data_IF_617028924472
#
_entry.id   IF_617028924472
#
_cell.length_a   1.000
_cell.length_b   1.000
_cell.length_c   1.000
_cell.angle_alpha   90.00
_cell.angle_beta   90.00
_cell.angle_gamma   90.00
#
_symmetry.space_group_name_H-M   'P 1'
#
loop_
_entity.id
_entity.type
_entity.pdbx_description
1 polymer ?
#
# COMPACT_ATOMS: atom_id res chain seq x y z
N UNK A 1 0.47 -25.95 -5.75
CA UNK A 1 -0.29 -24.70 -6.81
C UNK A 1 -0.49 -22.95 -5.72
N UNK A 2 0.71 -22.28 -5.69
CA UNK A 2 0.46 -20.83 -4.63
C UNK A 2 -0.02 -20.82 -5.27
N UNK A 3 -1.10 -20.32 -4.55
CA UNK A 3 -1.97 -18.92 -5.15
C UNK A 3 -1.18 -17.42 -4.95
N UNK A 4 -1.19 -16.76 -5.88
CA UNK A 4 -0.43 -15.50 -5.74
C UNK A 4 -0.89 -14.64 -4.64
N UNK A 5 -0.25 -13.80 -3.87
CA UNK A 5 -0.94 -13.43 -2.74
C UNK A 5 -1.68 -12.37 -2.97
N UNK A 6 -2.74 -12.28 -2.47
CA UNK A 6 -4.03 -11.17 -3.08
C UNK A 6 -4.13 -9.79 -3.10
N UNK A 7 -3.85 -9.31 -4.35
CA UNK A 7 -3.86 -8.36 -4.27
C UNK A 7 -4.53 -7.22 -3.33
N UNK A 8 -4.07 -6.43 -2.75
CA UNK A 8 -4.34 -5.49 -1.44
C UNK A 8 -5.23 -4.63 -1.60
N UNK A 9 -4.79 -4.40 -3.28
CA UNK A 9 -5.90 -3.15 -3.52
C UNK A 9 -7.30 -3.96 -3.90
N UNK A 10 -7.16 -4.75 -4.62
CA UNK A 10 -8.32 -5.71 -4.79
C UNK A 10 -9.07 -5.85 -3.77
N UNK A 11 -8.55 -6.41 -2.49
CA UNK A 11 -9.54 -6.76 -1.40
C UNK A 11 -9.90 -5.64 -0.22
N UNK A 12 -8.88 -4.25 -0.46
CA UNK A 12 -9.73 -2.74 0.18
C UNK A 12 -10.94 -2.53 -1.01
N UNK A 13 -10.76 -2.59 -2.59
CA UNK A 13 -12.25 -2.48 -3.17
C UNK A 13 -12.94 -3.24 -2.78
N UNK A 14 -12.92 -4.49 -2.96
CA UNK A 14 -14.17 -5.35 -2.28
C UNK A 14 -15.06 -5.09 -1.22
N UNK A 15 -13.72 -4.83 -0.03
CA UNK A 15 -14.05 -3.97 1.09
C UNK A 15 -15.20 -3.31 1.39
N UNK A 16 -14.56 -2.21 0.68
CA UNK A 16 -15.08 -0.76 0.06
C UNK A 16 -16.50 -0.75 0.16
N UNK A 17 -16.55 -1.59 -1.56
CA UNK A 17 -17.69 -1.77 -1.91
C UNK A 17 -19.34 -2.57 -0.97
N UNK A 18 -18.70 -3.69 -0.25
CA UNK A 18 -19.25 -4.60 0.53
C UNK A 18 -19.78 -3.49 1.60
N UNK A 19 -19.13 -2.61 1.80
CA UNK A 19 -19.42 -1.57 3.30
C UNK A 19 -20.77 -0.63 2.98
N UNK A 20 -20.75 -0.49 1.68
CA UNK A 20 -21.75 0.58 0.94
C UNK A 20 -21.22 2.01 0.82
N UNK A 21 -19.80 2.17 0.15
CA UNK A 21 -19.02 3.14 -0.31
C UNK A 21 -19.07 3.26 -2.13
N UNK A 22 -19.31 4.63 -2.05
CA UNK A 22 -19.83 4.47 -3.62
C UNK A 22 -18.56 4.17 -4.22
N UNK A 23 -18.29 3.52 -5.68
CA UNK A 23 -17.40 3.21 -6.21
C UNK A 23 -16.38 4.58 -6.35
N UNK A 24 -16.93 5.92 -7.05
CA UNK A 24 -16.12 6.73 -7.33
C UNK A 24 -15.28 7.17 -5.51
N UNK A 25 -15.69 7.08 -4.53
CA UNK A 25 -14.91 7.31 -2.81
C UNK A 25 -13.65 5.87 -2.83
N UNK A 26 -14.58 5.31 -3.16
CA UNK A 26 -13.58 3.99 -3.42
C UNK A 26 -12.27 3.80 -4.18
N UNK A 27 -12.31 4.50 -5.41
CA UNK A 27 -11.19 4.62 -6.23
C UNK A 27 -10.93 5.88 -5.75
N UNK A 28 -10.94 6.82 -5.43
CA UNK A 28 -10.18 7.79 -4.98
C UNK A 28 -9.06 7.37 -3.37
N UNK A 29 -10.08 6.72 -2.34
CA UNK A 29 -9.41 5.95 -0.85
C UNK A 29 -8.71 5.08 -1.75
N UNK A 30 -8.81 4.00 -2.79
CA UNK A 30 -7.47 3.47 -3.26
C UNK A 30 -6.15 4.32 -3.99
N UNK A 31 -6.79 5.15 -4.26
CA UNK A 31 -5.76 6.05 -5.00
C UNK A 31 -5.05 6.75 -3.48
N UNK A 32 -5.31 7.21 -2.82
CA UNK A 32 -4.86 7.86 -1.73
C UNK A 32 -3.97 6.48 -0.66
N UNK A 33 -4.61 5.73 -0.75
CA UNK A 33 -4.00 4.52 -0.21
C UNK A 33 -2.85 3.98 -1.07
N UNK A 34 -2.78 3.71 -2.04
CA UNK A 34 -1.88 3.64 -2.78
C UNK A 34 -0.36 4.27 -2.91
N UNK A 35 -1.05 5.92 -3.05
CA UNK A 35 0.70 6.61 -2.81
C UNK A 35 1.19 7.04 -1.37
N UNK A 36 0.16 6.50 -0.49
CA UNK A 36 0.69 6.82 0.97
C UNK A 36 1.64 5.48 0.84
N UNK A 37 1.33 3.98 0.70
CA UNK A 37 1.88 2.68 0.67
C UNK A 37 3.12 3.14 -0.50
N UNK A 38 3.54 3.70 -1.49
CA UNK A 38 4.46 3.75 -2.16
C UNK A 38 5.41 5.11 -1.45
N UNK A 39 4.84 5.88 -0.80
CA UNK A 39 5.68 6.94 0.31
C UNK A 39 6.52 6.25 1.19
N UNK A 40 5.59 5.37 2.18
CA UNK A 40 6.31 4.22 3.07
C UNK A 40 7.67 3.54 2.48
N UNK A 41 7.21 2.83 1.77
CA UNK A 41 7.94 1.63 0.94
C UNK A 41 9.26 2.83 0.47
N UNK A 42 9.22 3.90 -0.10
CA UNK A 42 10.14 4.46 -0.41
C UNK A 42 11.15 5.21 0.83
N UNK A 43 10.27 5.87 2.19
CA UNK A 43 11.07 6.00 3.30
C UNK A 43 11.28 4.57 3.87
N UNK A 44 11.25 3.54 3.79
CA UNK A 44 11.84 2.65 4.50
C UNK A 44 12.92 1.87 3.95
N UNK A 45 12.74 1.87 2.45
CA UNK A 45 13.62 1.21 1.61
C UNK A 45 15.01 2.76 1.23
N UNK A 46 14.39 4.14 1.60
CA UNK A 46 15.49 4.81 1.76
C UNK A 46 16.14 4.92 3.08
N UNK A 47 15.53 4.18 4.62
CA UNK A 47 16.50 4.56 5.70
C UNK A 47 16.98 3.20 5.79
N UNK A 48 17.02 2.25 4.80
CA UNK A 48 18.36 1.33 4.76
C UNK A 48 19.45 1.60 3.64
N UNK A 49 19.24 2.38 2.80
CA UNK A 49 20.09 2.59 1.52
C UNK A 49 20.80 4.04 1.90
N UNK A 50 21.74 3.78 1.07
CA UNK A 50 23.14 4.93 0.71
C UNK A 50 21.99 5.89 -0.21
N UNK A 51 22.66 6.94 0.05
CA UNK A 51 22.08 8.58 -0.60
C UNK A 51 22.09 7.97 -1.78
N UNK A 52 23.02 7.46 -2.86
CA UNK A 52 22.86 7.08 -4.45
C UNK A 52 21.73 6.66 -4.86
N UNK A 53 21.36 5.45 -4.20
CA UNK A 53 20.42 4.44 -4.33
C UNK A 53 18.85 4.89 -3.71
N UNK A 54 18.68 5.85 -3.15
CA UNK A 54 17.40 6.61 -2.67
C UNK A 54 17.13 7.04 -3.92
N UNK A 55 17.44 8.15 -5.01
CA UNK A 55 17.46 9.16 -5.67
C UNK A 55 16.43 8.24 -6.84
N UNK A 56 16.92 6.93 -7.07
CA UNK A 56 16.66 6.11 -7.98
C UNK A 56 15.22 5.76 -7.56
N UNK A 57 15.07 5.09 -6.29
CA UNK A 57 13.98 4.28 -5.77
C UNK A 57 12.85 6.07 -5.62
N UNK A 58 13.05 6.62 -5.31
CA UNK A 58 12.44 7.83 -5.67
C UNK A 58 11.53 8.23 -6.71
N UNK A 59 12.68 8.35 -7.89
CA UNK A 59 12.01 8.32 -9.39
C UNK A 59 11.52 6.92 -9.72
N UNK A 60 11.42 5.77 -9.09
CA UNK A 60 11.09 5.09 -9.91
C UNK A 60 9.45 5.00 -9.32
N UNK A 61 9.42 5.22 -7.51
CA UNK A 61 8.23 4.92 -7.29
C UNK A 61 6.86 6.70 -7.36
N UNK A 62 8.09 7.38 -7.98
CA UNK A 62 7.00 8.56 -8.13
C UNK A 62 6.28 8.40 -9.86
N UNK A 63 6.97 7.36 -10.57
CA UNK A 63 6.68 6.96 -12.21
C UNK A 63 5.67 5.98 -11.78
N UNK A 64 6.38 5.57 -10.64
CA UNK A 64 5.31 3.37 -10.42
C UNK A 64 3.91 4.45 -10.77
N UNK A 65 3.22 3.27 -11.24
CA UNK A 65 1.83 3.02 -12.12
C UNK A 65 1.28 1.93 -11.12
N UNK A 66 1.63 0.88 -10.66
CA UNK A 66 1.70 -0.30 -9.75
C UNK A 66 2.70 0.02 -8.52
N UNK A 67 2.10 -0.94 -7.56
CA UNK A 67 2.95 -1.67 -6.80
C UNK A 67 4.06 -2.44 -7.20
N UNK A 68 3.47 -2.99 -8.47
CA UNK A 68 4.84 -4.47 -8.73
C UNK A 68 6.01 -3.34 -9.30
N UNK A 69 5.82 -2.07 -10.16
CA UNK A 69 7.03 -1.81 -10.77
C UNK A 69 7.70 -1.43 -9.60
N UNK A 70 7.10 -0.84 -8.20
CA UNK A 70 7.97 -0.83 -7.00
C UNK A 70 8.61 -2.00 -6.82
N UNK A 71 7.93 -3.15 -6.58
CA UNK A 71 8.25 -4.88 -6.04
C UNK A 71 9.79 -5.07 -6.61
N UNK A 72 9.36 -4.82 -8.74
CA UNK A 72 10.30 -5.22 -9.50
C UNK A 72 11.83 -4.58 -9.24
N UNK A 73 11.50 -3.42 -8.74
CA UNK A 73 12.58 -2.06 -8.99
C UNK A 73 13.05 -2.48 -7.33
N UNK A 74 12.60 -3.05 -6.33
CA UNK A 74 13.26 -3.15 -5.08
C UNK A 74 13.80 -4.64 -5.23
N UNK A 75 13.32 -5.58 -5.90
CA UNK A 75 14.03 -6.60 -6.28
C UNK A 75 15.53 -6.60 -6.74
N UNK A 76 15.60 -5.19 -7.18
CA UNK A 76 16.60 -5.11 -8.17
C UNK A 76 17.89 -4.76 -7.34
N UNK A 77 17.38 -3.94 -5.70
CA UNK A 77 18.29 -3.27 -5.38
C UNK A 77 19.29 -4.52 -4.25
N UNK A 78 20.55 -4.73 -4.15
CA UNK A 78 21.52 -5.46 -3.53
C UNK A 78 21.51 -4.66 -2.34
N UNK A 79 21.45 -5.72 -1.16
CA UNK A 79 21.97 -5.33 0.04
C UNK A 79 20.60 -4.87 0.65
N UNK A 80 19.44 -5.11 0.41
CA UNK A 80 17.93 -5.05 0.57
C UNK A 80 17.22 -6.24 1.92
N UNK A 81 16.82 -5.74 2.83
CA UNK A 81 16.03 -7.27 3.27
C UNK A 81 14.64 -7.09 2.69
N UNK A 82 14.13 -8.05 1.92
CA UNK A 82 13.17 -7.43 1.61
C UNK A 82 11.88 -8.05 2.09
N UNK A 83 12.00 -9.00 3.17
CA UNK A 83 11.45 -9.16 3.96
C UNK A 83 10.89 -8.60 5.17
N UNK A 84 12.09 -7.82 5.62
CA UNK A 84 12.06 -6.95 6.34
C UNK A 84 11.52 -5.59 6.13
N UNK A 85 11.72 -4.78 4.56
CA UNK A 85 11.27 -3.94 3.84
C UNK A 85 9.50 -4.40 3.66
N UNK A 86 9.23 -5.30 3.58
CA UNK A 86 8.32 -5.65 2.98
C UNK A 86 7.19 -5.47 4.32
N UNK A 87 7.98 -6.26 5.28
CA UNK A 87 6.90 -6.47 6.70
C UNK A 87 6.89 -5.13 7.25
N UNK A 88 7.90 -4.14 7.65
CA UNK A 88 7.70 -2.59 7.77
C UNK A 88 6.86 -1.55 7.22
N UNK A 89 6.82 -1.95 5.54
CA UNK A 89 6.10 -1.44 4.71
C UNK A 89 4.47 -1.73 4.86
N UNK A 90 4.05 -3.39 4.95
CA UNK A 90 2.76 -3.41 5.24
C UNK A 90 2.54 -2.98 7.11
N UNK A 91 3.41 -3.33 8.18
CA UNK A 91 2.49 -2.98 8.99
C UNK A 91 2.59 -1.39 8.83
N UNK A 92 3.55 -0.22 8.48
CA UNK A 92 2.90 1.29 8.53
C UNK A 92 2.03 1.15 7.45
N UNK A 93 1.54 0.34 6.83
CA UNK A 93 0.96 0.70 5.68
C UNK A 93 -0.65 0.59 6.42
N UNK A 94 -0.78 -0.40 6.64
CA UNK A 94 -1.98 -0.83 7.38
C UNK A 94 -2.42 -0.31 8.79
N UNK A 95 -1.81 0.47 9.56
CA UNK A 95 -1.81 1.70 10.10
C UNK A 95 -2.62 3.06 9.25
N UNK A 96 -1.94 3.20 8.16
CA UNK A 96 -2.33 4.42 7.66
C UNK A 96 -3.63 4.63 7.03
N UNK A 97 -3.92 2.66 6.36
CA UNK A 97 -5.16 2.70 5.81
C UNK A 97 -6.41 2.64 6.74
N UNK A 98 -6.00 2.34 7.98
CA UNK A 98 -6.73 2.41 9.18
C UNK A 98 -7.18 3.80 9.48
N UNK A 99 -6.17 4.98 9.06
CA UNK A 99 -6.02 5.91 9.46
C UNK A 99 -7.36 6.88 8.19
N UNK A 100 -6.91 6.57 7.08
CA UNK A 100 -7.41 6.95 5.79
C UNK A 100 -8.89 6.61 6.00
N UNK A 101 -9.35 5.20 6.07
CA UNK A 101 -10.49 4.78 6.26
C UNK A 101 -11.36 5.93 7.26
N UNK A 102 -11.01 5.70 8.83
CA UNK A 102 -11.76 6.50 9.60
C UNK A 102 -11.83 7.75 9.60
N UNK A 103 -11.07 8.51 8.85
CA UNK A 103 -11.16 9.75 8.41
C UNK A 103 -12.35 10.00 7.35
N UNK A 104 -12.64 9.09 6.53
CA UNK A 104 -12.92 9.27 5.14
C UNK A 104 -14.58 8.07 5.39
N UNK A 105 -14.80 7.19 5.91
CA UNK A 105 -15.80 6.48 6.48
C UNK A 105 -16.70 6.95 7.44
N UNK A 106 -18.01 6.73 7.39
CA UNK A 106 -18.58 6.45 8.22
C UNK A 106 -18.69 5.53 9.31
N UNK A 107 -18.77 6.10 10.48
CA UNK A 107 -18.77 4.55 11.85
C UNK A 107 -19.16 3.15 11.21
N UNK A 108 -20.57 3.62 10.74
CA UNK A 108 -21.50 2.36 10.15
C UNK A 108 -20.95 1.44 9.10
N UNK A 109 -20.01 2.46 8.25
CA UNK A 109 -19.13 2.37 6.58
C UNK A 109 -17.44 1.25 7.24
N UNK A 110 -17.37 1.61 8.49
CA UNK A 110 -16.03 1.32 9.06
C UNK A 110 -16.52 -0.20 9.55
N UNK A 111 -17.54 -0.47 10.46
CA UNK A 111 -18.17 -1.44 11.04
C UNK A 111 -17.97 -2.23 10.24
N UNK A 112 -18.32 -2.27 9.00
CA UNK A 112 -18.90 -3.10 7.59
C UNK A 112 -17.27 -3.55 7.26
N UNK A 113 -16.62 -2.46 7.01
CA UNK A 113 -15.43 -2.89 6.39
C UNK A 113 -14.32 -3.95 7.42
N UNK A 114 -14.37 -3.65 8.68
CA UNK A 114 -13.94 -4.59 9.77
C UNK A 114 -14.61 -5.89 10.25
N UNK A 115 -15.75 -5.78 9.60
CA UNK A 115 -16.30 -7.44 10.20
C UNK A 115 -16.22 -8.26 9.26
N UNK A 116 -15.63 -9.31 9.71
CA UNK A 116 -14.83 -10.31 9.55
C UNK A 116 -15.63 -11.65 8.10
N UNK A 117 -16.73 -11.30 7.96
CA UNK A 117 -17.72 -11.39 6.74
C UNK A 117 -16.90 -12.46 5.94
#
# INVERSE_FOLDING_TARGET
MDTPPPDIFALLKSKLTQSGVEEAKTTQLISEIFKEINIEILRLVSETLPNNKKEDLLSVARSAKSTQELDTHIQSLPGIDQQEISKRAIDNVMLKINRILSANLTPAQLDKFHSPY
#
